data_IF_369673744928
#
_entry.id   IF_369673744928
#
_cell.length_a   1.000
_cell.length_b   1.000
_cell.length_c   1.000
_cell.angle_alpha   90.00
_cell.angle_beta   90.00
_cell.angle_gamma   90.00
#
_symmetry.space_group_name_H-M   'P 1'
#
loop_
_entity.id
_entity.type
_entity.pdbx_description
1 polymer ?
#
# COMPACT_ATOMS: atom_id res chain seq x y z
N UNK A 1 -19.51 15.36 -16.31
CA UNK A 1 -18.28 15.67 -16.19
C UNK A 1 -17.20 16.52 -17.46
N UNK A 2 -16.83 17.63 -17.13
CA UNK A 2 -15.92 18.32 -18.22
C UNK A 2 -14.79 17.26 -18.23
N UNK A 3 -14.52 17.43 -19.69
CA UNK A 3 -13.19 16.39 -19.71
C UNK A 3 -11.84 17.31 -19.79
N UNK A 4 -11.05 17.25 -19.18
CA UNK A 4 -9.67 17.41 -18.42
C UNK A 4 -9.08 17.70 -19.87
N UNK A 5 -8.09 19.02 -19.43
CA UNK A 5 -7.22 19.48 -20.50
C UNK A 5 -5.47 18.40 -20.66
N UNK A 6 -4.91 18.48 -21.46
CA UNK A 6 -4.02 17.78 -21.22
C UNK A 6 -3.18 18.14 -20.58
N UNK A 7 -2.79 19.25 -20.06
CA UNK A 7 -1.70 20.11 -18.76
C UNK A 7 -2.40 19.32 -17.61
N UNK A 8 -3.74 19.60 -17.92
CA UNK A 8 -4.03 18.78 -16.10
C UNK A 8 -4.31 17.12 -15.90
N UNK A 9 -3.97 16.73 -17.04
CA UNK A 9 -3.74 15.37 -17.32
C UNK A 9 -2.33 15.37 -16.40
N UNK A 10 -1.34 16.09 -17.37
CA UNK A 10 0.40 15.94 -17.29
C UNK A 10 0.80 16.08 -15.65
N UNK A 11 -0.06 17.44 -15.05
CA UNK A 11 0.10 17.81 -13.76
C UNK A 11 -0.65 16.77 -12.82
N UNK A 12 -1.68 16.19 -12.89
CA UNK A 12 -2.31 14.74 -11.90
C UNK A 12 -0.96 13.67 -11.73
N UNK A 13 -0.35 13.66 -13.31
CA UNK A 13 0.59 12.34 -13.16
C UNK A 13 1.47 12.45 -12.34
N UNK A 14 2.16 14.06 -12.97
CA UNK A 14 3.39 14.26 -12.34
C UNK A 14 3.53 14.14 -10.67
N UNK A 15 2.25 14.80 -9.87
CA UNK A 15 1.37 15.26 -8.67
C UNK A 15 1.28 13.45 -7.87
N UNK A 16 0.83 12.59 -8.66
CA UNK A 16 0.93 10.99 -7.96
C UNK A 16 2.36 10.18 -8.65
N UNK A 17 3.18 10.06 -7.63
CA UNK A 17 4.77 9.45 -8.17
C UNK A 17 4.20 8.38 -7.43
N UNK A 18 4.69 6.86 -7.57
CA UNK A 18 5.11 5.82 -6.93
C UNK A 18 5.68 5.65 -5.51
N UNK A 19 6.54 6.80 -5.24
CA UNK A 19 7.45 7.33 -3.96
C UNK A 19 5.71 7.78 -3.18
N UNK A 20 5.22 8.52 -3.42
CA UNK A 20 4.41 8.98 -2.80
C UNK A 20 2.82 8.10 -2.39
N UNK A 21 2.71 7.49 -3.38
CA UNK A 21 1.73 6.09 -2.99
C UNK A 21 2.41 5.37 -1.84
N UNK A 22 3.49 5.06 -2.06
CA UNK A 22 4.33 3.98 -1.04
C UNK A 22 4.02 4.28 0.21
N UNK A 23 4.43 5.99 0.73
CA UNK A 23 4.65 6.57 1.55
C UNK A 23 3.64 6.98 2.41
N UNK A 24 2.27 7.15 1.57
CA UNK A 24 0.86 6.74 1.98
C UNK A 24 0.46 5.45 2.45
N UNK A 25 0.88 4.21 1.77
CA UNK A 25 0.85 3.14 2.25
C UNK A 25 1.31 2.76 3.54
N UNK A 26 2.36 3.36 3.62
CA UNK A 26 3.20 3.37 5.15
C UNK A 26 2.13 3.77 6.39
N UNK A 27 2.11 5.61 5.96
CA UNK A 27 1.27 6.14 7.02
C UNK A 27 0.07 5.61 7.59
N UNK A 28 -0.83 4.71 6.26
CA UNK A 28 -1.89 4.33 6.65
C UNK A 28 -1.80 2.92 7.85
N UNK A 29 -0.66 1.92 7.10
CA UNK A 29 0.00 0.72 7.80
C UNK A 29 0.37 1.35 9.81
N UNK A 30 1.09 2.37 9.72
CA UNK A 30 1.25 2.95 10.96
C UNK A 30 0.22 3.21 12.07
N UNK A 31 -0.99 4.17 11.18
CA UNK A 31 -2.41 4.10 11.59
C UNK A 31 -3.31 3.10 11.81
N UNK A 32 -2.79 1.84 10.83
CA UNK A 32 -3.68 0.53 12.05
C UNK A 32 -2.80 0.11 12.65
N UNK A 33 -1.66 0.47 13.00
CA UNK A 33 -1.38 -0.57 14.33
C UNK A 33 -0.95 0.08 15.44
N UNK A 34 -1.26 1.49 15.35
CA UNK A 34 -2.11 2.51 16.43
C UNK A 34 -2.88 1.99 16.96
N UNK A 35 -3.61 2.17 16.34
CA UNK A 35 -5.52 1.63 16.40
C UNK A 35 -5.52 0.31 16.96
N UNK A 36 -4.69 -0.40 16.82
CA UNK A 36 -4.81 -2.00 16.86
C UNK A 36 -4.72 -2.02 18.18
N UNK A 37 -2.83 -1.34 18.42
CA UNK A 37 -3.01 -1.68 19.74
C UNK A 37 -3.68 -1.36 20.78
N UNK A 38 -3.91 0.16 20.58
CA UNK A 38 -5.18 1.31 21.61
C UNK A 38 -6.33 -0.21 21.70
N UNK A 39 -7.04 -0.27 21.05
CA UNK A 39 -8.23 -1.16 20.86
C UNK A 39 -8.11 -3.03 19.81
N UNK A 40 -7.91 -3.92 20.61
CA UNK A 40 -8.00 -5.12 20.04
C UNK A 40 -9.00 -5.66 19.33
N UNK A 41 -10.19 -5.07 19.76
CA UNK A 41 -11.82 -5.73 19.29
C UNK A 41 -12.06 -4.78 17.74
N UNK A 42 -11.07 -3.68 17.56
CA UNK A 42 -11.36 -2.80 16.91
C UNK A 42 -11.31 -3.68 15.41
N UNK A 43 -12.34 -2.82 14.37
CA UNK A 43 -12.40 -3.66 13.04
C UNK A 43 -11.60 -2.54 11.99
N UNK A 44 -11.60 -1.30 12.56
CA UNK A 44 -10.81 -0.10 12.15
C UNK A 44 -9.54 -0.57 11.37
N UNK A 45 -8.51 -1.07 11.91
CA UNK A 45 -7.38 -1.39 11.51
C UNK A 45 -7.87 -2.53 10.84
N UNK A 46 -8.15 -3.07 9.77
CA UNK A 46 -8.48 -3.90 9.11
C UNK A 46 -8.54 -3.33 7.60
N UNK A 47 -9.49 -2.08 7.82
CA UNK A 47 -9.85 -1.01 7.05
C UNK A 47 -8.57 -0.06 6.69
N UNK A 48 -7.54 0.25 7.55
CA UNK A 48 -6.37 0.93 6.97
C UNK A 48 -5.89 -0.23 6.47
N UNK A 49 -5.49 -1.30 6.99
CA UNK A 49 -4.36 -2.16 6.26
C UNK A 49 -4.47 -2.83 5.00
N UNK A 50 -5.78 -2.44 4.83
CA UNK A 50 -6.46 -2.45 3.55
C UNK A 50 -5.90 -1.37 2.20
N UNK A 51 -6.37 0.22 2.90
CA UNK A 51 -6.21 0.97 2.06
C UNK A 51 -4.05 0.65 1.96
N UNK A 52 -3.60 0.54 2.91
CA UNK A 52 -1.80 0.47 2.79
C UNK A 52 -1.77 -0.63 1.87
N UNK A 53 -2.07 -2.21 1.58
CA UNK A 53 -2.11 -2.60 0.34
C UNK A 53 -2.22 -2.42 -0.66
N UNK A 54 -3.45 -2.13 -0.93
CA UNK A 54 -3.88 -0.59 -2.13
C UNK A 54 -3.23 -0.49 -2.11
N UNK A 55 -2.43 1.00 -1.95
CA UNK A 55 -1.40 2.30 -1.81
C UNK A 55 -0.19 1.68 -2.14
N UNK A 56 0.29 0.21 -1.64
CA UNK A 56 1.56 0.10 -2.02
C UNK A 56 1.72 -1.28 -3.48
N UNK A 57 0.61 -1.62 -3.52
CA UNK A 57 0.78 -2.20 -5.09
C UNK A 57 0.27 -1.52 -5.95
N UNK A 58 -0.70 -0.37 -5.71
CA UNK A 58 -0.63 0.68 -6.84
C UNK A 58 0.28 1.56 -6.97
N UNK A 59 1.59 1.57 -6.00
CA UNK A 59 2.89 2.34 -6.18
C UNK A 59 3.61 1.95 -7.14
N UNK A 60 3.63 0.38 -6.94
CA UNK A 60 4.27 -1.07 -7.81
C UNK A 60 4.20 -0.83 -9.12
N UNK A 61 2.67 -0.50 -9.04
CA UNK A 61 1.90 -0.62 -10.54
C UNK A 61 2.70 0.96 -11.11
N UNK A 62 2.60 2.04 -10.20
CA UNK A 62 2.88 3.36 -10.87
C UNK A 62 4.30 3.11 -11.64
N UNK A 63 5.54 2.76 -10.87
CA UNK A 63 6.92 2.25 -10.84
C UNK A 63 6.99 1.78 -12.06
N UNK A 64 6.16 1.23 -12.34
CA UNK A 64 6.51 -0.18 -13.87
C UNK A 64 5.46 0.52 -14.59
N UNK A 65 4.87 1.59 -14.56
CA UNK A 65 4.88 3.11 -16.01
C UNK A 65 3.00 2.48 -15.95
N UNK A 66 2.75 2.03 -15.07
CA UNK A 66 0.76 2.13 -15.00
C UNK A 66 0.55 4.05 -14.95
N UNK A 67 -0.73 4.06 -16.00
CA UNK A 67 -1.08 6.06 -15.20
C UNK A 67 -2.22 6.03 -14.24
N UNK A 68 -2.24 7.20 -14.14
CA UNK A 68 -3.48 7.54 -13.18
C UNK A 68 -4.37 6.97 -13.31
N UNK A 69 -4.54 7.38 -14.46
CA UNK A 69 -6.27 6.75 -15.11
C UNK A 69 -5.98 5.21 -14.39
N UNK A 70 -5.20 4.50 -15.62
CA UNK A 70 -5.02 2.68 -15.25
C UNK A 70 -5.10 2.74 -14.03
N UNK A 71 -4.80 3.26 -12.66
CA UNK A 71 -4.88 3.17 -11.57
C UNK A 71 -6.32 3.15 -10.70
N UNK A 72 -6.91 4.21 -11.48
CA UNK A 72 -7.99 4.72 -11.24
C UNK A 72 -9.31 3.43 -11.41
N UNK A 73 -9.04 3.12 -12.47
CA UNK A 73 -10.10 2.10 -13.11
C UNK A 73 -9.81 0.49 -12.13
N UNK A 74 -8.52 0.56 -11.81
CA UNK A 74 -8.63 -0.79 -10.78
C UNK A 74 -9.63 -0.49 -9.45
N UNK A 75 -9.89 0.74 -9.02
CA UNK A 75 -10.73 0.88 -8.17
C UNK A 75 -9.95 0.35 -6.70
N UNK A 76 -10.76 -0.62 -6.13
CA UNK A 76 -10.53 -0.74 -4.65
C UNK A 76 -10.66 -2.36 -4.76
N UNK A 77 -10.25 -2.98 -6.04
CA UNK A 77 -10.30 -4.08 -5.79
C UNK A 77 -9.22 -4.99 -5.95
N UNK A 78 -8.63 -5.11 -4.15
CA UNK A 78 -7.33 -5.64 -3.38
C UNK A 78 -6.97 -7.34 -4.57
N UNK A 79 -7.45 -8.00 -4.42
CA UNK A 79 -7.22 -8.84 -5.77
C UNK A 79 -7.01 -8.68 -7.09
N UNK A 80 -7.91 -7.84 -7.59
CA UNK A 80 -7.52 -7.57 -9.17
C UNK A 80 -6.32 -6.55 -9.37
N UNK A 81 -6.10 -5.58 -8.12
CA UNK A 81 -4.40 -5.07 -8.37
C UNK A 81 -3.67 -5.83 -8.20
N UNK A 82 -4.00 -6.86 -6.95
CA UNK A 82 -2.44 -7.58 -6.77
C UNK A 82 -2.35 -8.68 -8.06
N UNK A 83 -3.10 -9.58 -8.80
CA UNK A 83 -3.05 -10.11 -9.97
C UNK A 83 -2.45 -9.44 -11.42
N UNK A 84 -3.05 -8.31 -11.13
CA UNK A 84 -2.02 -6.78 -12.43
C UNK A 84 -0.39 -6.53 -12.01
N UNK A 85 -0.38 -6.46 -10.74
CA UNK A 85 1.18 -6.00 -10.10
C UNK A 85 1.99 -7.87 -9.94
N UNK A 86 1.15 -9.13 -9.89
CA UNK A 86 1.68 -10.37 -10.57
C UNK A 86 2.24 -10.48 -11.55
N UNK A 87 1.42 -9.77 -12.86
CA UNK A 87 1.28 -9.96 -14.09
C UNK A 87 2.68 -8.64 -14.78
N UNK A 88 3.12 -8.16 -13.41
CA UNK A 88 4.38 -7.29 -13.78
C UNK A 88 5.35 -7.85 -12.85
N UNK A 89 5.69 -8.79 -12.82
CA UNK A 89 6.54 -9.77 -12.24
C UNK A 89 6.63 -8.62 -10.24
N UNK A 90 5.45 -8.76 -9.55
CA UNK A 90 5.94 -8.16 -8.18
C UNK A 90 6.41 -9.26 -7.62
N UNK A 91 6.84 -10.43 -7.69
CA UNK A 91 7.03 -11.47 -7.06
C UNK A 91 8.61 -11.72 -7.64
N UNK A 92 9.70 -11.02 -8.25
CA UNK A 92 10.76 -11.22 -8.34
C UNK A 92 11.46 -10.06 -7.18
N UNK A 93 10.39 -8.73 -7.10
CA UNK A 93 10.93 -8.08 -6.23
C UNK A 93 10.33 -8.22 -4.17
N UNK A 94 9.31 -8.85 -4.41
CA UNK A 94 8.53 -9.49 -3.32
C UNK A 94 8.35 -10.78 -3.51
N UNK A 95 8.72 -11.77 -2.88
CA UNK A 95 8.13 -13.26 -2.91
C UNK A 95 7.02 -13.47 -2.25
N UNK A 96 7.07 -12.96 -1.23
CA UNK A 96 5.70 -13.52 -0.19
C UNK A 96 5.01 -12.96 -0.77
N UNK A 97 4.31 -11.58 -1.97
CA UNK A 97 3.51 -11.61 -2.95
C UNK A 97 2.65 -12.47 -4.04
N UNK A 98 3.62 -14.14 -3.83
CA UNK A 98 2.83 -14.82 -4.50
C UNK A 98 1.51 -15.51 -3.44
N UNK A 99 2.01 -15.53 -1.95
CA UNK A 99 1.25 -15.93 -1.01
C UNK A 99 0.04 -14.98 -0.68
N UNK A 100 0.01 -13.40 -1.30
CA UNK A 100 -0.88 -12.48 -0.50
C UNK A 100 -2.12 -13.00 -0.85
N UNK A 101 -2.39 -13.29 -1.96
CA UNK A 101 -3.82 -13.16 -2.72
C UNK A 101 -5.03 -13.71 -1.17
N UNK A 102 -5.03 -15.15 -0.61
CA UNK A 102 -5.64 -15.39 0.47
C UNK A 102 -5.77 -14.43 1.50
N UNK A 103 -4.96 -13.74 1.82
CA UNK A 103 -5.20 -12.72 3.02
C UNK A 103 -6.27 -11.09 2.43
N UNK A 104 -5.77 -11.09 0.78
CA UNK A 104 -6.67 -10.13 0.45
C UNK A 104 -7.94 -10.10 -0.30
N UNK A 105 -8.05 -11.47 -0.50
CA UNK A 105 -9.67 -11.98 -0.61
C UNK A 105 -10.69 -12.18 0.81
N UNK A 106 -9.70 -12.86 1.75
CA UNK A 106 -10.10 -12.29 2.83
C UNK A 106 -10.79 -10.37 3.22
N UNK A 107 -9.96 -9.73 3.17
CA UNK A 107 -9.96 -8.12 3.43
C UNK A 107 -10.88 -7.53 2.12
N UNK A 108 -11.26 -8.20 1.29
CA UNK A 108 -12.21 -7.80 0.38
C UNK A 108 -13.42 -8.09 0.64
N UNK A 109 -13.73 -9.53 1.09
CA UNK A 109 -14.73 -9.96 1.75
C UNK A 109 -15.26 -9.32 3.03
N UNK A 110 -14.10 -8.64 3.85
CA UNK A 110 -14.51 -8.56 5.11
C UNK A 110 -14.76 -6.57 5.04
N UNK A 111 -14.96 -6.21 3.87
CA UNK A 111 -15.05 -5.20 3.26
C UNK A 111 -16.12 -5.13 2.34
N UNK A 112 -16.72 -5.90 1.96
CA UNK A 112 -18.06 -6.18 1.59
C UNK A 112 -19.00 -4.99 1.68
N UNK A 113 -20.03 -4.49 0.82
CA UNK A 113 -20.85 -3.56 1.19
C UNK A 113 -20.28 -2.60 1.98
N UNK A 114 -18.85 -2.13 2.00
CA UNK A 114 -18.22 -0.89 3.28
C UNK A 114 -18.47 -1.70 4.08
N UNK A 115 -18.22 -2.67 4.70
CA UNK A 115 -18.80 -3.25 6.03
C UNK A 115 -17.94 -3.18 7.37
N UNK A 116 -17.07 -2.64 6.34
CA UNK A 116 -15.54 -2.30 7.48
C UNK A 116 -15.84 -0.42 8.21
N UNK A 117 -17.02 0.23 7.39
CA UNK A 117 -16.78 1.53 7.41
C UNK A 117 -18.83 2.04 7.99
N UNK A 118 -19.34 0.82 7.56
CA UNK A 118 -20.67 0.97 8.46
C UNK A 118 -20.96 -0.26 9.16
N UNK A 119 -22.25 -0.21 10.29
CA UNK A 119 -22.12 -1.32 10.56
C UNK A 119 -22.88 -2.10 10.96
N UNK A 120 -22.48 -3.36 10.06
CA UNK A 120 -23.43 -4.67 10.06
C UNK A 120 -23.24 -5.78 10.44
N UNK A 121 -24.31 -5.96 10.91
CA UNK A 121 -24.62 -7.21 12.14
C UNK A 121 -24.37 -8.57 11.43
N UNK A 122 -23.44 -9.62 12.52
CA UNK A 122 -23.49 -10.68 11.88
C UNK A 122 -21.79 -10.90 12.28
N UNK A 123 -21.86 -12.74 11.79
CA UNK A 123 -20.08 -13.03 12.42
C UNK A 123 -19.41 -12.20 10.88
N UNK A 124 -18.39 -12.20 11.33
CA UNK A 124 -16.94 -11.64 10.33
C UNK A 124 -16.11 -12.04 10.20
N UNK A 125 -15.61 -12.70 9.02
CA UNK A 125 -13.74 -13.15 9.20
C UNK A 125 -12.79 -12.65 8.82
N UNK A 126 -12.27 -12.25 9.28
CA UNK A 126 -11.10 -11.87 9.07
C UNK A 126 -9.43 -12.29 9.13
N UNK A 127 -8.75 -11.67 8.11
CA UNK A 127 -7.45 -12.49 8.34
C UNK A 127 -6.68 -12.37 9.39
N UNK A 128 -6.11 -13.18 10.18
CA UNK A 128 -5.02 -12.97 11.20
C UNK A 128 -4.28 -11.57 11.17
N UNK A 129 -4.82 -10.99 12.21
CA UNK A 129 -3.84 -9.63 12.19
C UNK A 129 -2.41 -9.68 12.07
N UNK A 130 -1.22 -10.12 12.80
CA UNK A 130 0.10 -10.47 12.64
C UNK A 130 0.39 -10.53 11.27
N UNK A 131 -0.32 -11.74 10.63
CA UNK A 131 0.38 -11.88 9.10
C UNK A 131 0.10 -10.79 8.22
N UNK A 132 -1.35 -10.23 8.52
CA UNK A 132 -1.70 -9.18 7.28
C UNK A 132 -0.86 -7.56 7.64
N UNK A 133 -0.39 -7.83 8.98
CA UNK A 133 0.48 -6.60 9.53
C UNK A 133 2.00 -6.64 9.05
N UNK A 134 2.59 -7.89 8.78
CA UNK A 134 4.04 -8.56 8.06
C UNK A 134 3.72 -8.45 7.03
N UNK A 135 2.50 -8.84 6.18
CA UNK A 135 2.30 -8.09 4.53
C UNK A 135 2.46 -7.19 4.76
N UNK A 136 1.62 -6.16 4.99
CA UNK A 136 1.81 -4.46 4.46
C UNK A 136 3.50 -4.03 4.75
N UNK A 137 3.77 -4.60 5.76
CA UNK A 137 5.50 -4.14 6.25
C UNK A 137 5.81 -4.22 5.63
N UNK A 138 6.00 -5.96 4.84
CA UNK A 138 7.36 -6.62 4.21
C UNK A 138 7.06 -5.97 2.99
N UNK A 139 5.88 -5.57 2.22
CA UNK A 139 5.42 -4.88 1.01
C UNK A 139 6.24 -4.09 1.00
N UNK A 140 6.03 -2.68 2.08
CA UNK A 140 6.33 -0.95 2.12
C UNK A 140 8.34 -1.42 2.57
N UNK A 141 8.31 -2.56 2.74
CA UNK A 141 10.25 -2.72 2.61
C UNK A 141 10.89 -3.19 1.31
N UNK A 142 9.90 -3.79 0.98
CA UNK A 142 10.53 -4.47 -0.10
C UNK A 142 10.60 -3.29 -1.48
N UNK A 143 9.50 -2.35 -1.48
CA UNK A 143 9.25 -1.71 -2.86
C UNK A 143 9.96 -0.31 -2.21
N UNK A 144 10.47 -0.08 -1.04
CA UNK A 144 11.03 1.19 -0.66
C UNK A 144 12.32 1.81 -1.51
N UNK A 145 13.01 0.68 -1.78
CA UNK A 145 14.35 0.83 -2.66
C UNK A 145 14.03 1.24 -4.60
N UNK A 146 12.72 0.38 -4.77
CA UNK A 146 12.87 0.21 -5.90
C UNK A 146 11.83 1.79 -6.46
N UNK A 147 11.03 2.36 -5.35
CA UNK A 147 10.28 3.62 -5.55
C UNK A 147 10.88 4.47 -5.67
N UNK A 148 11.99 4.60 -4.63
CA UNK A 148 12.98 5.64 -4.54
C UNK A 148 14.09 5.93 -5.74
N UNK A 149 14.57 4.80 -6.29
CA UNK A 149 15.06 4.58 -7.81
C UNK A 149 14.49 5.14 -8.78
N UNK A 150 12.93 4.80 -8.75
CA UNK A 150 11.70 5.01 -9.95
C UNK A 150 12.10 7.02 -9.85
N UNK A 151 12.00 7.40 -8.38
CA UNK A 151 11.84 9.12 -8.27
C UNK A 151 13.10 9.38 -8.79
N UNK A 152 13.85 8.83 -8.10
CA UNK A 152 15.53 10.04 -8.42
C UNK A 152 15.89 9.39 -9.68
N UNK A 153 16.17 7.89 -9.71
CA UNK A 153 16.80 7.83 -10.89
C UNK A 153 18.63 7.61 -10.51
N UNK A 154 19.23 6.92 -11.91
CA UNK A 154 20.62 6.79 -11.03
C UNK A 154 21.56 6.90 -10.49
N UNK A 155 22.08 7.65 -9.54
CA UNK A 155 23.27 7.81 -8.35
C UNK A 155 22.00 8.57 -7.51
N UNK A 156 21.18 9.13 -7.70
CA UNK A 156 20.79 9.73 -6.64
C UNK A 156 19.72 9.10 -6.28
N UNK A 157 19.03 8.19 -6.90
CA UNK A 157 18.48 7.04 -5.94
C UNK A 157 19.21 6.38 -5.50
N UNK A 158 20.48 5.63 -5.42
CA UNK A 158 21.21 5.42 -4.55
C UNK A 158 21.45 5.61 -3.57
N UNK A 159 21.87 6.97 -3.79
CA UNK A 159 22.06 8.06 -2.75
C UNK A 159 20.79 8.25 -1.62
N UNK A 160 19.51 8.24 -2.15
CA UNK A 160 18.45 8.19 -1.17
C UNK A 160 17.98 6.81 -0.42
N UNK A 161 18.37 5.70 -1.24
CA UNK A 161 18.49 4.63 -0.80
C UNK A 161 19.79 4.35 0.63
N UNK A 162 20.78 5.29 0.56
CA UNK A 162 21.32 4.59 1.90
C UNK A 162 21.02 5.94 2.66
N UNK A 163 20.50 6.91 2.27
CA UNK A 163 19.76 7.25 3.44
C UNK A 163 18.59 7.16 3.91
N UNK A 164 17.76 6.02 3.67
CA UNK A 164 16.69 5.65 3.68
C UNK A 164 17.30 4.11 4.38
N UNK A 165 18.29 3.95 4.56
CA UNK A 165 18.75 3.03 5.53
C UNK A 165 19.05 3.40 7.47
N UNK A 166 19.47 4.77 6.96
CA UNK A 166 19.53 5.25 8.54
C UNK A 166 18.34 5.69 9.27
N UNK A 167 18.58 6.41 10.23
CA UNK A 167 18.02 7.48 10.96
C UNK A 167 16.82 8.38 10.63
N UNK A 168 17.17 8.64 9.65
CA UNK A 168 16.05 10.14 8.76
C UNK A 168 15.83 9.27 7.64
N UNK A 169 15.08 8.07 7.58
CA UNK A 169 14.27 7.12 6.76
C UNK A 169 12.90 7.80 6.82
N UNK A 170 12.39 7.71 5.11
CA UNK A 170 11.20 8.08 4.83
C UNK A 170 10.31 7.29 5.33
N UNK A 171 10.49 6.64 5.48
CA UNK A 171 9.79 5.15 6.14
C UNK A 171 10.01 4.95 8.07
N UNK A 172 10.10 5.74 8.18
CA UNK A 172 10.72 5.71 10.25
C UNK A 172 10.01 4.62 10.86
N UNK A 173 10.79 3.83 11.65
CA UNK A 173 10.40 2.68 12.39
C UNK A 173 9.64 3.02 13.41
N UNK A 174 8.58 2.71 14.14
CA UNK A 174 7.73 3.05 15.50
C UNK A 174 8.75 3.58 16.29
N UNK A 175 8.96 4.42 16.60
CA UNK A 175 9.33 4.68 18.06
C UNK A 175 8.75 4.32 19.52
N UNK A 176 9.85 2.96 19.54
CA UNK A 176 9.22 2.43 20.86
C UNK A 176 8.93 3.04 22.05
N UNK A 177 7.85 3.08 22.67
CA UNK A 177 7.38 3.55 23.82
C UNK A 177 8.40 3.19 24.79
N UNK A 178 8.84 4.63 25.52
CA UNK A 178 9.43 4.58 27.05
C UNK A 178 8.05 3.81 27.78
N UNK A 179 8.27 2.63 28.53
CA UNK A 179 7.78 1.76 29.50
C UNK A 179 7.77 2.72 30.53
#
# INVERSE_FOLDING_TARGET
MAKKTPEQIADEEERTSSLGLLRYAHEYQRAAEMVKQQDDRSVVPYMLIAHSLELGLKAFLRSRGATLDALLELRHGLPRIHERAMGKRLDRLWPSAAELLPTLELLEAANHRQALRYIVNGTKTYPDWNVVNLYAQGMIVALTEHCLRDKFGGKAGAAEVKKNRGPRNVFPKPVPRKT
#
